data_IF_886821026937
#
_entry.id   IF_886821026937
#
_cell.length_a   1.000
_cell.length_b   1.000
_cell.length_c   1.000
_cell.angle_alpha   90.00
_cell.angle_beta   90.00
_cell.angle_gamma   90.00
#
_symmetry.space_group_name_H-M   'P 1'
#
loop_
_entity.id
_entity.type
_entity.pdbx_description
1 polymer ?
#
# COMPACT_ATOMS: atom_id res chain seq x y z
N UNK A 1 -14.99 18.64 -38.06
CA UNK A 1 -15.90 18.26 -37.08
C UNK A 1 -15.11 17.55 -36.50
N UNK A 2 -14.28 17.67 -35.30
CA UNK A 2 -13.62 17.10 -33.92
C UNK A 2 -14.91 17.12 -32.49
N UNK A 3 -15.26 16.25 -32.25
CA UNK A 3 -15.83 16.01 -31.14
C UNK A 3 -14.61 15.37 -30.43
N UNK A 4 -14.14 16.28 -29.38
CA UNK A 4 -13.59 15.80 -28.10
C UNK A 4 -14.69 15.49 -26.77
N UNK A 5 -14.18 14.09 -27.04
CA UNK A 5 -15.00 13.33 -25.50
C UNK A 5 -14.00 13.30 -24.37
N UNK A 6 -14.04 14.39 -23.67
CA UNK A 6 -13.30 14.27 -22.25
C UNK A 6 -13.87 13.47 -21.37
N UNK A 7 -14.09 11.96 -20.97
CA UNK A 7 -14.12 11.20 -20.33
C UNK A 7 -14.01 11.67 -18.51
N UNK A 8 -14.65 11.91 -17.79
CA UNK A 8 -14.22 12.59 -16.51
C UNK A 8 -13.91 11.36 -15.34
N UNK A 9 -12.64 10.87 -15.09
CA UNK A 9 -12.28 10.36 -14.37
C UNK A 9 -12.58 10.40 -12.85
N UNK A 10 -13.76 9.83 -12.32
CA UNK A 10 -14.10 9.38 -11.23
C UNK A 10 -12.89 9.02 -10.30
N UNK A 11 -12.02 9.39 -9.72
CA UNK A 11 -11.31 9.28 -8.52
C UNK A 11 -12.10 9.73 -7.00
N UNK A 12 -12.93 8.24 -6.62
CA UNK A 12 -13.51 7.40 -5.65
C UNK A 12 -11.80 7.36 -4.47
N UNK A 13 -11.34 8.11 -3.99
CA UNK A 13 -10.57 8.29 -2.80
C UNK A 13 -10.34 9.48 -2.22
N UNK A 14 -10.34 9.35 -0.64
CA UNK A 14 -10.09 10.56 0.58
C UNK A 14 -11.29 11.32 0.60
N UNK A 15 -12.07 10.79 1.16
CA UNK A 15 -13.02 11.26 2.44
C UNK A 15 -12.45 10.78 3.83
N UNK A 16 -10.71 10.76 3.97
CA UNK A 16 -10.74 10.86 5.45
C UNK A 16 -9.73 11.56 5.84
N UNK A 17 -9.86 12.84 6.47
CA UNK A 17 -8.91 14.05 7.16
C UNK A 17 -9.50 15.20 7.13
N UNK A 18 -10.75 15.41 7.53
CA UNK A 18 -11.03 16.67 8.64
C UNK A 18 -11.20 16.78 10.32
N UNK A 19 -11.66 15.48 10.61
CA UNK A 19 -12.03 14.66 12.15
C UNK A 19 -10.68 14.49 12.97
N UNK A 20 -9.63 15.45 13.04
CA UNK A 20 -8.07 15.48 13.92
C UNK A 20 -8.23 15.88 15.10
N UNK A 21 -9.03 17.59 14.54
CA UNK A 21 -9.07 18.07 16.54
C UNK A 21 -10.53 17.51 17.29
N UNK A 22 -11.72 17.36 16.66
CA UNK A 22 -12.62 17.17 17.71
C UNK A 22 -12.73 15.49 17.76
N UNK A 23 -12.14 14.70 19.09
CA UNK A 23 -12.18 13.49 19.65
C UNK A 23 -14.20 13.20 19.55
N UNK A 24 -13.88 11.67 19.45
CA UNK A 24 -15.43 11.30 19.37
C UNK A 24 -16.59 11.52 20.75
N UNK A 25 -18.41 11.61 20.41
CA UNK A 25 -18.49 11.79 21.15
C UNK A 25 -18.51 11.56 22.45
N UNK A 26 -18.03 10.55 22.68
CA UNK A 26 -18.01 9.40 23.44
C UNK A 26 -16.63 10.60 24.34
N UNK A 27 -15.38 10.51 23.45
CA UNK A 27 -14.24 10.96 24.65
C UNK A 27 -14.44 12.31 24.54
N UNK A 28 -15.37 13.27 24.29
CA UNK A 28 -15.82 14.50 24.86
C UNK A 28 -16.86 14.46 25.95
N UNK A 29 -17.45 13.48 26.24
CA UNK A 29 -18.65 12.91 27.47
C UNK A 29 -17.82 12.70 28.44
N UNK A 30 -16.81 11.95 28.30
CA UNK A 30 -15.46 11.04 29.09
C UNK A 30 -14.55 13.01 29.75
N UNK A 31 -14.14 13.35 28.90
CA UNK A 31 -13.28 14.32 29.58
C UNK A 31 -13.82 15.52 30.10
N UNK A 32 -15.17 15.29 29.77
CA UNK A 32 -15.96 16.84 30.24
C UNK A 32 -16.73 16.64 31.54
N UNK A 33 -16.78 15.09 32.08
CA UNK A 33 -17.40 14.67 32.91
C UNK A 33 -15.65 14.09 34.13
N UNK A 34 -14.42 14.21 33.59
CA UNK A 34 -13.20 14.14 34.36
C UNK A 34 -13.22 15.78 34.75
N UNK A 35 -13.16 16.54 33.73
CA UNK A 35 -12.46 17.77 34.20
C UNK A 35 -14.08 18.39 35.28
N UNK A 36 -15.17 17.88 35.19
CA UNK A 36 -16.22 18.21 36.11
C UNK A 36 -15.65 17.91 37.51
N UNK A 37 -15.21 16.32 37.49
CA UNK A 37 -14.58 16.09 38.64
C UNK A 37 -13.93 16.74 39.44
N UNK A 38 -12.50 17.01 38.40
CA UNK A 38 -11.69 17.56 39.52
C UNK A 38 -11.41 18.83 39.61
N UNK A 39 -13.05 19.57 39.06
CA UNK A 39 -13.32 20.99 39.65
C UNK A 39 -13.70 20.53 40.59
N UNK A 40 -14.51 19.89 40.90
CA UNK A 40 -15.65 19.55 42.30
C UNK A 40 -14.30 18.75 43.41
N UNK A 41 -13.59 18.38 43.06
CA UNK A 41 -12.42 17.83 43.90
C UNK A 41 -11.90 18.70 44.60
N UNK A 42 -11.34 20.04 43.77
CA UNK A 42 -10.20 21.08 43.89
C UNK A 42 -11.03 22.22 45.17
N UNK A 43 -12.49 22.31 44.23
CA UNK A 43 -13.11 23.29 44.92
C UNK A 43 -14.82 23.31 46.04
N UNK A 44 -14.25 21.59 46.35
CA UNK A 44 -15.35 20.65 47.56
C UNK A 44 -15.18 22.23 48.54
N UNK A 45 -13.49 21.91 49.18
CA UNK A 45 -13.04 23.05 49.75
C UNK A 45 -14.00 24.73 49.30
N UNK A 46 -13.69 25.37 51.22
CA UNK A 46 -14.80 27.08 50.64
C UNK A 46 -13.00 27.29 51.54
N UNK A 47 -13.66 28.70 51.15
CA UNK A 47 -12.85 30.01 52.03
C UNK A 47 -13.09 29.87 53.30
N UNK A 48 -14.95 29.45 53.98
CA UNK A 48 -15.12 29.64 55.07
C UNK A 48 -14.30 28.32 55.75
N UNK A 49 -14.39 27.03 54.99
CA UNK A 49 -13.97 26.07 55.59
C UNK A 49 -12.04 26.47 56.37
N UNK A 50 -11.58 27.05 54.81
CA UNK A 50 -10.43 27.81 55.33
C UNK A 50 -10.25 28.73 56.57
N UNK A 51 -11.31 29.66 56.77
CA UNK A 51 -11.12 30.39 57.45
C UNK A 51 -11.53 29.95 59.01
N UNK A 52 -11.90 28.84 59.20
CA UNK A 52 -12.39 28.10 60.47
C UNK A 52 -10.52 27.75 60.89
N UNK A 53 -9.96 27.16 60.12
CA UNK A 53 -9.13 26.45 60.17
C UNK A 53 -7.63 27.58 60.40
N UNK A 54 -7.57 28.55 59.66
CA UNK A 54 -6.56 29.67 59.99
C UNK A 54 -7.28 31.04 60.36
N UNK A 55 -8.16 30.93 61.35
CA UNK A 55 -8.91 32.45 61.73
C UNK A 55 -8.40 33.04 62.32
N UNK A 56 -7.10 33.50 63.49
CA UNK A 56 -5.83 34.72 63.36
C UNK A 56 -6.11 35.01 62.11
N UNK A 57 -5.17 34.33 60.99
CA UNK A 57 -4.78 34.86 59.88
C UNK A 57 -5.78 35.66 58.95
N UNK A 58 -6.52 34.69 58.76
CA UNK A 58 -7.89 35.50 58.11
C UNK A 58 -8.82 37.12 58.45
N UNK A 59 -8.27 36.78 60.16
CA UNK A 59 -9.18 38.24 60.30
C UNK A 59 -8.03 38.96 60.43
N UNK A 60 -6.66 38.81 60.60
CA UNK A 60 -5.42 39.96 60.32
C UNK A 60 -4.83 40.47 58.91
N UNK A 61 -5.53 39.38 58.00
CA UNK A 61 -5.17 39.69 56.50
C UNK A 61 -5.76 39.05 55.42
N UNK A 62 -7.26 39.38 55.46
CA UNK A 62 -8.06 38.82 54.46
C UNK A 62 -7.98 38.67 52.86
N UNK A 63 -7.54 39.52 52.64
CA UNK A 63 -6.80 39.67 51.13
C UNK A 63 -5.82 38.91 50.88
N UNK A 64 -5.39 38.80 51.89
CA UNK A 64 -3.94 37.54 51.72
C UNK A 64 -4.06 36.32 51.97
N UNK A 65 -5.28 35.89 52.77
CA UNK A 65 -5.83 34.59 52.93
C UNK A 65 -6.40 34.38 51.42
N UNK A 66 -7.22 34.79 51.31
CA UNK A 66 -7.93 34.80 50.41
C UNK A 66 -7.01 34.47 48.84
N UNK A 67 -6.23 35.23 49.08
CA UNK A 67 -4.93 35.10 47.49
C UNK A 67 -4.44 33.51 47.51
N UNK A 68 -4.16 32.83 48.83
CA UNK A 68 -3.36 31.66 49.10
C UNK A 68 -4.19 30.78 48.72
N UNK A 69 -5.66 30.87 49.57
CA UNK A 69 -7.11 30.02 49.20
C UNK A 69 -7.12 29.53 47.65
N UNK A 70 -7.04 30.73 47.00
CA UNK A 70 -7.25 30.76 45.89
C UNK A 70 -6.07 30.07 44.53
N UNK A 71 -5.51 30.34 45.15
CA UNK A 71 -3.79 29.76 44.26
C UNK A 71 -3.46 28.12 45.02
N UNK A 72 -3.84 27.80 45.91
CA UNK A 72 -3.58 26.51 46.26
C UNK A 72 -5.01 25.65 45.36
N UNK A 73 -5.99 26.28 45.47
CA UNK A 73 -6.99 25.89 44.63
C UNK A 73 -6.80 25.53 43.14
N UNK A 74 -6.05 26.65 42.79
CA UNK A 74 -6.09 26.30 41.11
C UNK A 74 -4.60 26.02 40.59
N UNK A 75 -3.78 25.69 41.92
CA UNK A 75 -2.70 24.73 41.85
C UNK A 75 -2.98 23.52 41.60
N UNK A 76 -4.20 23.20 42.75
CA UNK A 76 -4.25 21.28 42.74
C UNK A 76 -5.66 21.09 41.26
N UNK A 77 -5.88 21.93 40.97
CA UNK A 77 -6.77 21.67 39.92
C UNK A 77 -5.81 21.65 38.79
N UNK A 78 -4.74 22.62 38.77
CA UNK A 78 -3.64 22.32 37.58
C UNK A 78 -3.16 21.30 37.42
N UNK A 79 -2.54 20.32 38.87
CA UNK A 79 -1.89 19.20 39.24
C UNK A 79 -2.71 18.09 38.96
N UNK A 80 -3.59 18.33 39.43
CA UNK A 80 -4.70 16.94 38.94
C UNK A 80 -4.91 17.01 37.33
N UNK A 81 -5.69 17.90 36.83
CA UNK A 81 -5.85 18.31 35.19
C UNK A 81 -3.92 17.19 34.60
N UNK A 82 -3.11 17.92 35.00
CA UNK A 82 -2.20 17.42 34.42
C UNK A 82 -1.64 16.38 34.46
N UNK A 83 -1.71 15.87 35.29
CA UNK A 83 -1.63 14.37 36.00
C UNK A 83 -2.90 13.33 35.11
N UNK A 84 -3.94 13.75 35.29
CA UNK A 84 -4.86 13.17 34.23
C UNK A 84 -4.71 12.75 32.78
N UNK A 85 -4.27 14.14 32.20
CA UNK A 85 -3.72 14.18 30.86
C UNK A 85 -2.41 13.33 30.85
N UNK A 86 -1.50 13.48 31.25
CA UNK A 86 -0.46 12.63 31.31
C UNK A 86 -1.05 11.15 31.04
N UNK A 87 -1.52 10.57 32.06
CA UNK A 87 -2.37 9.19 32.37
C UNK A 87 -2.89 8.92 30.82
N UNK A 88 -3.68 9.99 30.65
CA UNK A 88 -4.71 9.77 29.17
C UNK A 88 -3.90 9.74 28.00
N UNK A 89 -2.49 10.32 28.13
CA UNK A 89 -1.62 9.86 27.02
C UNK A 89 -0.96 8.98 27.05
N UNK A 90 -0.54 8.07 28.34
CA UNK A 90 0.31 7.05 28.64
C UNK A 90 -1.11 5.67 28.07
N UNK A 91 -1.67 5.54 28.12
CA UNK A 91 -2.60 4.82 28.19
C UNK A 91 -3.10 4.95 26.76
N UNK A 92 -3.16 5.68 26.08
CA UNK A 92 -3.51 6.57 24.43
C UNK A 92 -5.18 6.14 24.37
N UNK A 93 -5.70 6.67 26.02
CA UNK A 93 -7.08 6.32 26.09
C UNK A 93 -8.17 7.59 25.37
N UNK A 94 -7.80 8.65 24.18
CA UNK A 94 -8.44 9.10 23.49
C UNK A 94 -8.45 7.99 22.51
N UNK A 95 -7.64 7.67 21.74
CA UNK A 95 -7.90 6.91 20.47
C UNK A 95 -8.66 5.24 20.90
N UNK A 96 -8.18 4.51 21.97
CA UNK A 96 -9.05 3.61 22.69
C UNK A 96 -10.38 3.83 22.64
N UNK A 97 -11.06 4.93 23.33
CA UNK A 97 -12.41 5.52 23.34
C UNK A 97 -12.88 5.70 22.20
N UNK A 98 -11.95 5.96 21.01
CA UNK A 98 -12.55 6.39 20.21
C UNK A 98 -12.81 5.51 19.12
N UNK A 99 -12.00 4.27 18.83
CA UNK A 99 -11.97 2.85 18.25
C UNK A 99 -13.35 2.49 19.04
N UNK A 100 -13.51 2.43 20.09
CA UNK A 100 -14.89 1.87 20.86
C UNK A 100 -16.16 2.22 20.55
N UNK A 101 -15.92 3.60 20.27
CA UNK A 101 -17.33 4.47 19.80
C UNK A 101 -17.51 4.28 18.35
N UNK A 102 -16.33 4.16 17.41
CA UNK A 102 -16.84 3.73 16.25
C UNK A 102 -17.17 2.38 16.20
N UNK A 103 -16.48 1.33 16.81
CA UNK A 103 -16.75 0.01 16.80
C UNK A 103 -18.58 -0.05 17.21
N UNK A 104 -18.92 0.71 18.33
CA UNK A 104 -19.92 0.95 18.78
C UNK A 104 -21.39 1.20 18.01
N UNK A 105 -20.83 2.56 16.99
CA UNK A 105 -21.86 2.80 15.68
C UNK A 105 -22.03 1.77 15.06
N UNK A 106 -21.20 1.01 14.32
CA UNK A 106 -21.12 0.08 13.53
C UNK A 106 -21.64 -0.85 14.14
N UNK A 107 -21.39 -1.38 15.10
CA UNK A 107 -22.81 -2.62 15.59
C UNK A 107 -24.13 -1.84 15.77
N UNK A 108 -24.33 -0.83 16.23
CA UNK A 108 -25.88 0.10 16.16
C UNK A 108 -26.20 -0.29 14.57
N UNK A 109 -25.28 0.40 13.91
CA UNK A 109 -25.60 0.00 12.25
C UNK A 109 -26.21 -0.83 11.48
N UNK A 110 -25.51 -2.25 12.02
CA UNK A 110 -25.63 -3.27 11.55
C UNK A 110 -27.02 -3.64 12.24
N UNK A 111 -27.05 -3.42 13.52
CA UNK A 111 -28.65 -4.28 14.40
C UNK A 111 -29.83 -3.19 13.27
N UNK A 112 -29.57 -2.01 13.11
CA UNK A 112 -30.45 -1.29 12.75
C UNK A 112 -31.52 -1.72 11.26
N UNK A 113 -29.99 -2.47 10.43
CA UNK A 113 -29.99 -2.84 9.36
C UNK A 113 -30.96 -4.42 9.34
N UNK A 114 -30.58 -4.94 10.75
CA UNK A 114 -31.36 -5.96 10.56
C UNK A 114 -29.86 -7.68 10.16
N UNK A 115 -28.95 -6.87 10.20
CA UNK A 115 -28.45 -8.06 10.08
C UNK A 115 -28.03 -8.69 10.69
N UNK A 116 -28.14 -10.19 11.28
CA UNK A 116 -27.96 -11.20 12.37
C UNK A 116 -26.68 -11.12 12.84
N UNK A 117 -26.07 -11.15 14.60
CA UNK A 117 -24.98 -11.42 14.63
C UNK A 117 -24.46 -12.46 14.22
N UNK A 118 -23.32 -11.87 13.15
CA UNK A 118 -21.97 -12.91 12.17
C UNK A 118 -21.17 -13.80 13.40
N UNK A 119 -20.32 -14.50 13.21
CA UNK A 119 -19.58 -15.12 13.51
C UNK A 119 -18.42 -14.14 14.08
N UNK A 120 -18.59 -13.12 13.77
CA UNK A 120 -17.88 -12.06 14.41
C UNK A 120 -18.13 -11.84 15.80
N UNK A 121 -19.23 -12.07 15.92
CA UNK A 121 -19.83 -11.00 17.35
C UNK A 121 -19.07 -12.22 18.73
N UNK A 122 -18.53 -11.14 19.70
CA UNK A 122 -18.04 -11.59 20.90
C UNK A 122 -18.60 -12.52 21.43
N UNK A 123 -18.15 -13.70 21.75
CA UNK A 123 -18.88 -14.82 23.09
C UNK A 123 -17.99 -14.62 24.25
N UNK A 124 -18.55 -14.73 25.16
CA UNK A 124 -17.84 -14.82 27.07
C UNK A 124 -17.05 -15.79 26.79
N UNK A 125 -17.66 -17.17 26.32
CA UNK A 125 -16.98 -18.47 26.16
C UNK A 125 -15.69 -18.32 24.63
N UNK A 126 -15.20 -17.66 24.58
CA UNK A 126 -14.51 -17.82 23.41
C UNK A 126 -13.38 -18.49 23.11
N UNK A 127 -13.07 -19.91 22.46
CA UNK A 127 -12.34 -20.62 22.43
C UNK A 127 -10.75 -19.77 22.27
N UNK A 128 -9.72 -19.78 22.73
CA UNK A 128 -8.57 -19.09 22.13
C UNK A 128 -8.26 -18.93 20.93
N UNK A 129 -7.96 -20.55 20.43
CA UNK A 129 -8.17 -20.83 18.94
C UNK A 129 -8.66 -19.96 18.07
N UNK A 130 -10.29 -19.88 18.54
CA UNK A 130 -11.65 -19.73 17.80
C UNK A 130 -11.18 -17.58 17.42
N UNK A 131 -10.41 -17.07 18.68
CA UNK A 131 -10.08 -15.41 18.68
C UNK A 131 -8.50 -15.56 17.39
N UNK A 132 -7.88 -16.75 17.60
CA UNK A 132 -6.57 -16.18 16.99
C UNK A 132 -7.38 -16.17 15.67
N UNK A 133 -7.85 -17.50 14.74
CA UNK A 133 -8.96 -17.82 13.76
C UNK A 133 -9.35 -16.72 12.84
N UNK A 134 -10.25 -15.81 14.06
CA UNK A 134 -11.11 -15.00 13.51
C UNK A 134 -10.19 -13.46 13.24
N UNK A 135 -8.66 -13.41 13.88
CA UNK A 135 -7.59 -12.31 13.15
C UNK A 135 -7.06 -12.90 12.46
N UNK A 136 -6.44 -14.27 12.07
CA UNK A 136 -5.65 -14.70 11.35
C UNK A 136 -6.39 -14.49 9.68
N UNK A 137 -7.32 -15.39 9.59
CA UNK A 137 -8.12 -15.83 8.69
C UNK A 137 -8.16 -14.80 7.60
N UNK A 138 -8.95 -13.52 7.79
CA UNK A 138 -8.52 -12.03 6.80
C UNK A 138 -7.29 -12.00 5.94
N UNK A 139 -6.63 -11.75 7.26
CA UNK A 139 -5.34 -11.93 6.82
C UNK A 139 -4.48 -12.77 5.63
N UNK A 140 -5.18 -14.38 5.80
CA UNK A 140 -4.28 -15.07 4.65
C UNK A 140 -5.58 -15.61 3.61
N UNK A 141 -6.77 -14.87 3.92
CA UNK A 141 -7.71 -14.34 2.37
C UNK A 141 -7.24 -13.38 1.81
N UNK A 142 -6.26 -12.39 2.17
CA UNK A 142 -5.58 -11.58 1.37
C UNK A 142 -4.34 -11.76 1.03
N UNK A 143 -3.84 -12.52 1.93
CA UNK A 143 -2.46 -12.79 1.05
C UNK A 143 -2.99 -14.15 -0.22
N UNK A 144 -4.00 -15.27 -0.11
CA UNK A 144 -4.36 -15.97 -1.00
C UNK A 144 -4.49 -15.17 -2.03
N UNK A 145 -5.62 -14.13 -2.13
CA UNK A 145 -5.72 -13.58 -3.07
C UNK A 145 -4.68 -12.43 -3.73
N UNK A 146 -3.54 -12.23 -3.46
CA UNK A 146 -2.58 -11.99 -3.95
C UNK A 146 -1.67 -12.85 -4.54
N UNK A 147 -1.59 -14.09 -3.93
CA UNK A 147 -0.54 -14.76 -4.70
C UNK A 147 -1.70 -15.28 -5.51
N UNK A 148 -3.04 -15.45 -5.99
CA UNK A 148 -3.82 -15.52 -7.31
C UNK A 148 -3.30 -14.88 -7.55
N UNK A 149 -3.65 -13.34 -7.63
CA UNK A 149 -3.50 -12.47 -8.99
C UNK A 149 -2.02 -12.72 -9.85
N UNK A 150 -1.26 -12.50 -8.08
CA UNK A 150 0.52 -13.08 -9.11
C UNK A 150 0.51 -14.61 -9.92
N UNK A 151 -0.24 -15.39 -9.75
CA UNK A 151 0.20 -16.31 -10.21
C UNK A 151 -0.67 -16.45 -11.86
N UNK A 152 -1.59 -15.80 -11.73
CA UNK A 152 -2.26 -15.00 -12.81
C UNK A 152 -1.69 -14.73 -14.00
N UNK A 153 -0.37 -13.92 -13.42
CA UNK A 153 0.07 -12.49 -14.13
C UNK A 153 1.21 -13.34 -15.13
N UNK A 154 1.86 -14.12 -14.56
CA UNK A 154 3.02 -15.38 -14.51
C UNK A 154 2.35 -16.26 -15.45
N UNK A 155 1.14 -16.79 -15.35
CA UNK A 155 0.86 -17.61 -16.23
C UNK A 155 0.44 -17.25 -17.81
N UNK A 156 -0.35 -15.81 -17.59
CA UNK A 156 -0.38 -14.92 -18.85
C UNK A 156 1.24 -14.20 -19.67
N UNK A 157 1.73 -14.43 -18.64
CA UNK A 157 3.22 -13.82 -19.28
C UNK A 157 3.92 -15.02 -20.12
N UNK A 158 3.52 -16.71 -19.55
CA UNK A 158 4.26 -17.70 -19.79
C UNK A 158 3.53 -18.46 -20.80
N UNK A 159 2.31 -18.26 -21.06
CA UNK A 159 1.71 -18.33 -22.34
C UNK A 159 2.07 -17.56 -23.89
N UNK A 160 2.23 -15.97 -23.07
CA UNK A 160 2.95 -15.28 -23.88
C UNK A 160 4.41 -15.70 -24.65
N UNK A 161 5.53 -15.88 -24.13
CA UNK A 161 6.51 -16.46 -24.17
C UNK A 161 6.41 -17.47 -24.69
N UNK A 162 5.51 -18.82 -24.77
CA UNK A 162 5.78 -19.49 -25.55
C UNK A 162 4.88 -19.58 -26.61
N UNK A 163 4.22 -18.94 -26.59
CA UNK A 163 3.60 -18.18 -28.24
C UNK A 163 4.70 -17.45 -28.80
N UNK A 164 5.63 -16.85 -28.05
CA UNK A 164 7.28 -16.01 -28.88
C UNK A 164 7.91 -17.31 -29.30
N UNK A 165 8.05 -17.86 -28.33
CA UNK A 165 8.97 -19.29 -28.89
C UNK A 165 8.84 -20.08 -30.05
N UNK A 166 7.50 -20.68 -29.92
CA UNK A 166 6.70 -21.37 -31.16
C UNK A 166 7.14 -20.36 -32.57
N UNK A 167 6.38 -19.51 -32.71
CA UNK A 167 6.82 -18.30 -33.74
C UNK A 167 8.33 -18.05 -34.06
N UNK A 168 9.14 -18.31 -33.38
CA UNK A 168 10.80 -18.10 -33.39
C UNK A 168 11.45 -19.37 -33.80
N UNK A 169 11.16 -20.39 -33.27
CA UNK A 169 11.17 -21.85 -33.77
C UNK A 169 10.74 -22.11 -35.32
N UNK A 170 9.55 -21.29 -35.64
CA UNK A 170 9.00 -21.82 -36.85
C UNK A 170 9.70 -21.06 -37.70
N UNK A 171 10.09 -19.34 -37.60
CA UNK A 171 10.99 -18.91 -38.45
C UNK A 171 12.43 -19.40 -38.51
N UNK A 172 12.86 -20.21 -37.54
CA UNK A 172 14.60 -20.76 -37.78
C UNK A 172 14.16 -22.03 -38.42
N UNK A 173 12.90 -22.53 -38.43
CA UNK A 173 12.67 -23.79 -39.39
C UNK A 173 13.01 -23.26 -40.89
N UNK A 174 12.05 -22.36 -40.93
CA UNK A 174 11.47 -22.08 -42.40
C UNK A 174 13.05 -21.18 -43.17
N UNK A 175 14.03 -20.57 -41.86
CA UNK A 175 14.80 -20.05 -42.93
C UNK A 175 16.09 -21.36 -42.70
N UNK A 176 16.21 -22.17 -41.87
CA UNK A 176 17.14 -23.25 -42.32
C UNK A 176 16.60 -24.35 -43.32
N UNK A 177 15.76 -24.48 -43.72
CA UNK A 177 15.33 -25.41 -45.05
C UNK A 177 15.59 -24.11 -46.22
N UNK A 178 15.32 -22.51 -46.13
CA UNK A 178 16.08 -21.68 -46.81
C UNK A 178 17.62 -21.76 -47.31
N UNK A 179 17.97 -22.10 -46.39
CA UNK A 179 19.75 -21.92 -46.51
C UNK A 179 20.09 -23.44 -47.34
N UNK A 180 19.49 -24.34 -46.55
CA UNK A 180 19.82 -25.50 -47.19
C UNK A 180 19.30 -25.42 -48.51
N UNK A 181 18.22 -25.37 -49.25
CA UNK A 181 17.99 -24.73 -50.70
C UNK A 181 18.97 -24.10 -51.54
N UNK A 182 19.47 -22.95 -50.79
CA UNK A 182 20.94 -22.13 -50.99
C UNK A 182 21.92 -23.06 -51.52
N UNK A 183 22.35 -23.77 -50.38
CA UNK A 183 23.39 -24.94 -50.43
C UNK A 183 23.46 -25.63 -51.03
N UNK A 184 22.08 -26.58 -52.11
CA UNK A 184 22.20 -27.22 -52.81
C UNK A 184 22.16 -26.74 -53.80
N UNK A 185 21.92 -25.61 -54.11
CA UNK A 185 22.01 -24.85 -55.43
C UNK A 185 23.23 -24.22 -55.73
N UNK A 186 24.53 -24.24 -54.65
CA UNK A 186 25.24 -23.95 -54.57
C UNK A 186 26.65 -25.52 -54.61
N UNK A 187 26.21 -26.41 -54.33
CA UNK A 187 26.78 -27.51 -54.32
C UNK A 187 26.54 -28.35 -55.95
N UNK A 188 25.14 -27.77 -56.69
CA UNK A 188 25.14 -27.97 -58.17
C UNK A 188 25.86 -26.92 -59.14
N UNK A 189 26.10 -25.66 -58.67
CA UNK A 189 26.76 -25.01 -59.46
C UNK A 189 28.38 -25.06 -59.38
N UNK A 190 29.09 -25.40 -58.29
CA UNK A 190 30.40 -25.83 -57.91
C UNK A 190 30.14 -27.65 -59.11
N UNK A 191 29.53 -28.40 -58.88
CA UNK A 191 29.25 -29.54 -59.65
C UNK A 191 29.39 -29.21 -61.40
N UNK A 192 28.73 -28.18 -61.87
CA UNK A 192 28.70 -27.57 -63.20
C UNK A 192 29.92 -26.89 -63.40
N UNK A 193 30.35 -25.83 -62.63
CA UNK A 193 31.75 -25.59 -62.72
C UNK A 193 32.93 -26.77 -62.98
N UNK A 194 32.68 -27.17 -61.91
CA UNK A 194 33.89 -28.36 -62.26
C UNK A 194 33.88 -29.15 -63.50
N UNK A 195 32.69 -29.13 -64.24
CA UNK A 195 32.79 -30.03 -65.30
C UNK A 195 32.82 -29.00 -66.61
N UNK A 196 33.30 -27.66 -66.71
CA UNK A 196 33.45 -26.74 -67.82
C UNK A 196 34.70 -27.34 -67.86
N UNK A 197 35.16 -27.41 -69.60
CA UNK A 197 36.48 -28.27 -69.76
C UNK A 197 37.09 -26.88 -69.42
N UNK A 198 37.58 -26.58 -68.33
CA UNK A 198 38.85 -25.65 -68.59
C UNK A 198 39.79 -25.69 -68.48
N UNK A 199 40.60 -27.17 -69.16
CA UNK A 199 41.78 -27.22 -69.82
C UNK A 199 41.45 -26.56 -71.66
N UNK A 200 40.16 -27.08 -72.28
CA UNK A 200 40.00 -26.51 -73.59
C UNK A 200 39.84 -25.21 -73.44
N UNK A 201 39.29 -24.37 -72.52
CA UNK A 201 39.15 -23.02 -72.50
C UNK A 201 40.37 -22.34 -72.68
N UNK A 202 41.87 -23.09 -71.85
CA UNK A 202 42.88 -22.78 -71.69
C UNK A 202 43.41 -22.93 -72.50
N UNK A 203 43.42 -23.93 -73.09
CA UNK A 203 44.03 -24.33 -74.49
C UNK A 203 43.77 -23.46 -75.74
N UNK A 204 42.40 -22.61 -75.56
CA UNK A 204 41.64 -21.70 -76.59
C UNK A 204 42.15 -20.70 -76.77
N UNK A 205 42.58 -20.11 -75.21
CA UNK A 205 43.40 -19.00 -74.34
C UNK A 205 44.52 -18.63 -74.83
N UNK A 206 45.52 -20.00 -74.53
CA UNK A 206 46.94 -19.94 -74.80
C UNK A 206 46.93 -20.11 -76.41
N UNK A 207 45.88 -20.57 -77.51
CA UNK A 207 46.17 -20.65 -78.88
C UNK A 207 45.89 -19.20 -79.84
N UNK A 208 44.80 -18.25 -78.74
CA UNK A 208 44.55 -17.02 -78.96
C UNK A 208 45.39 -16.14 -78.60
N UNK A 209 46.17 -16.42 -77.84
CA UNK A 209 47.74 -15.26 -77.22
C UNK A 209 48.32 -15.81 -78.01
N UNK A 210 48.50 -16.84 -78.74
CA UNK A 210 50.10 -17.05 -79.53
C UNK A 210 49.58 -16.21 -80.68
N UNK A 211 48.17 -17.05 -80.98
CA UNK A 211 47.77 -16.17 -82.45
C UNK A 211 47.80 -14.63 -82.66
N UNK A 212 47.75 -14.01 -81.22
CA UNK A 212 48.05 -12.64 -81.31
C UNK A 212 49.59 -12.36 -81.60
N UNK A 213 49.69 -11.32 -82.64
CA UNK A 213 51.18 -11.33 -83.42
C UNK A 213 51.85 -10.70 -81.73
N UNK A 214 53.00 -11.47 -81.38
CA UNK A 214 54.05 -10.58 -80.84
C UNK A 214 54.25 -9.50 -81.71
N UNK A 215 54.16 -8.26 -81.00
CA UNK A 215 55.01 -7.28 -81.28
C UNK A 215 55.96 -6.71 -81.66
N UNK A 216 56.74 -7.08 -82.57
CA UNK A 216 58.11 -6.84 -82.78
C UNK A 216 58.42 -5.90 -82.47
N UNK A 217 59.43 -6.06 -81.13
CA UNK A 217 60.21 -4.75 -80.43
C UNK A 217 60.89 -3.73 -81.78
N UNK A 218 60.71 -2.55 -81.01
CA UNK A 218 61.02 -1.20 -81.57
C UNK A 218 62.25 -0.84 -80.56
#
# INVERSE_FOLDING_TARGET
MSKSSNKASASSSLNQSTSQQQGSRRWTHFHSALQLAIQRASHKWTYDDFSECFDLWCKEQPDGASGVYNTISNHMEKLITDACDELCIKYNARENIDILHAVVVEAQERQKAGIEPGADTWKADLEPRAAVRARTIPVLREEKARAEAKLAELEKENLQLQAEFMKNYKAMKANEAEEKRRYDLLDELTEKWASLPIEDIQDWSLRTVEALPSEPAL
#
